data_IF_421707342811
#
_entry.id   IF_421707342811
#
_cell.length_a   1.000
_cell.length_b   1.000
_cell.length_c   1.000
_cell.angle_alpha   90.00
_cell.angle_beta   90.00
_cell.angle_gamma   90.00
#
_symmetry.space_group_name_H-M   'P 1'
#
loop_
_entity.id
_entity.type
_entity.pdbx_description
1 polymer ?
#
# COMPACT_ATOMS: atom_id res chain seq x y z
N UNK A 1 -23.29 13.79 -16.78
CA UNK A 1 -21.65 14.09 -16.53
C UNK A 1 -20.53 13.66 -15.73
N UNK A 2 -20.14 12.38 -16.31
CA UNK A 2 -19.58 11.73 -15.47
C UNK A 2 -17.97 11.90 -16.19
N UNK A 3 -16.68 11.68 -15.40
CA UNK A 3 -15.76 12.13 -15.69
C UNK A 3 -14.52 10.82 -15.52
N UNK A 4 -14.68 9.83 -16.67
CA UNK A 4 -13.63 9.21 -16.73
C UNK A 4 -12.04 9.89 -16.58
N UNK A 5 -11.30 8.87 -15.53
CA UNK A 5 -9.80 9.59 -15.74
C UNK A 5 -9.03 8.80 -16.33
N UNK A 6 -8.17 8.41 -17.07
CA UNK A 6 -7.30 7.69 -18.08
C UNK A 6 -5.59 8.08 -17.52
N UNK A 7 -5.28 7.42 -16.70
CA UNK A 7 -3.26 7.36 -16.39
C UNK A 7 -3.26 6.26 -17.40
N UNK A 8 -2.74 6.37 -18.31
CA UNK A 8 -1.87 5.33 -19.45
C UNK A 8 -3.38 4.18 -19.73
N UNK A 9 -3.11 2.75 -20.25
CA UNK A 9 -3.79 2.33 -20.08
C UNK A 9 -5.23 2.02 -18.77
N UNK A 10 -4.88 2.82 -17.79
CA UNK A 10 -5.54 2.41 -16.66
C UNK A 10 -6.77 3.15 -16.81
N UNK A 11 -8.15 3.18 -16.95
CA UNK A 11 -9.07 3.62 -17.38
C UNK A 11 -9.42 3.49 -15.39
N UNK A 12 -9.08 4.79 -14.96
CA UNK A 12 -10.27 4.88 -13.72
C UNK A 12 -11.58 4.71 -14.06
N UNK A 13 -12.53 4.49 -13.74
CA UNK A 13 -13.82 4.43 -13.94
C UNK A 13 -14.42 5.26 -12.20
N UNK A 14 -15.55 5.22 -11.64
CA UNK A 14 -16.02 5.90 -10.96
C UNK A 14 -16.55 4.38 -10.36
N UNK A 15 -16.25 3.22 -10.41
CA UNK A 15 -16.70 2.39 -10.26
C UNK A 15 -15.63 1.76 -9.10
N UNK A 16 -14.71 2.31 -8.30
CA UNK A 16 -13.79 2.33 -7.54
C UNK A 16 -13.66 1.72 -5.93
N UNK A 17 -15.08 1.07 -5.92
CA UNK A 17 -15.55 0.51 -4.62
C UNK A 17 -14.84 -0.93 -4.23
N UNK A 18 -14.59 -1.80 -6.08
CA UNK A 18 -13.32 -3.28 -6.02
C UNK A 18 -12.65 -2.80 -6.82
N UNK A 19 -11.21 -3.71 -6.44
CA UNK A 19 -9.97 -3.89 -7.40
C UNK A 19 -9.79 -5.05 -7.39
N UNK A 20 -10.05 -6.00 -7.98
CA UNK A 20 -10.00 -7.73 -8.21
C UNK A 20 -8.52 -8.13 -9.17
N UNK A 21 -7.30 -8.58 -8.55
CA UNK A 21 -6.21 -9.04 -8.37
C UNK A 21 -6.52 -10.48 -9.09
N UNK A 22 -5.22 -11.07 -8.89
CA UNK A 22 -4.99 -12.86 -9.22
C UNK A 22 -5.18 -13.58 -7.69
N UNK A 23 -5.05 -13.13 -6.73
CA UNK A 23 -4.66 -13.15 -5.40
C UNK A 23 -5.65 -12.65 -4.34
N UNK A 24 -5.51 -11.74 -4.31
CA UNK A 24 -6.54 -11.15 -3.63
C UNK A 24 -7.69 -10.05 -4.43
N UNK A 25 -8.34 -9.61 -3.68
CA UNK A 25 -9.34 -7.48 -3.88
C UNK A 25 -9.04 -6.98 -2.85
N UNK A 26 -9.45 -5.77 -3.50
CA UNK A 26 -9.64 -4.73 -2.48
C UNK A 26 -11.02 -4.04 -2.31
N UNK A 27 -11.18 -4.01 -1.34
CA UNK A 27 -12.87 -2.90 -1.39
C UNK A 27 -11.85 -1.90 -0.40
N UNK A 28 -13.72 -0.65 -0.83
CA UNK A 28 -12.78 0.05 0.10
C UNK A 28 -14.00 0.18 1.36
N UNK A 29 -12.45 0.46 2.35
CA UNK A 29 -12.84 0.35 4.10
C UNK A 29 -13.57 1.81 3.97
N UNK A 30 -14.79 1.68 4.44
CA UNK A 30 -15.52 3.15 5.35
C UNK A 30 -16.27 2.82 5.95
N UNK A 31 -17.17 3.92 6.85
CA UNK A 31 -18.18 3.43 7.64
C UNK A 31 -19.37 2.91 7.07
N UNK A 32 -19.61 2.49 6.06
CA UNK A 32 -20.48 1.37 5.17
C UNK A 32 -20.07 -0.06 5.10
N UNK A 33 -18.92 -0.18 5.52
CA UNK A 33 -18.44 -1.69 5.54
C UNK A 33 -18.78 -2.48 6.24
N UNK A 34 -19.27 -3.59 6.38
CA UNK A 34 -20.02 -4.34 7.11
C UNK A 34 -19.37 -4.85 8.24
N UNK A 35 -20.04 -4.96 9.26
CA UNK A 35 -19.90 -5.42 10.87
C UNK A 35 -18.89 -6.54 10.92
N UNK A 36 -19.47 -7.70 9.93
CA UNK A 36 -18.90 -8.92 9.97
C UNK A 36 -17.03 -8.75 9.43
N UNK A 37 -17.23 -8.07 8.26
CA UNK A 37 -15.92 -7.58 7.81
C UNK A 37 -14.94 -6.39 8.51
N UNK A 38 -15.59 -5.46 10.12
CA UNK A 38 -15.04 -5.10 10.72
C UNK A 38 -14.93 -5.82 11.20
N UNK A 39 -15.21 -6.85 11.99
CA UNK A 39 -15.31 -7.68 13.09
C UNK A 39 -13.75 -8.61 12.62
N UNK A 40 -13.45 -9.36 11.42
CA UNK A 40 -12.68 -9.81 10.88
C UNK A 40 -11.33 -9.42 10.99
N UNK A 41 -11.39 -7.92 10.11
CA UNK A 41 -10.67 -7.37 10.36
C UNK A 41 -10.29 -7.12 12.29
N UNK A 42 -10.72 -6.23 13.06
CA UNK A 42 -10.36 -6.52 14.42
C UNK A 42 -9.75 -7.65 14.50
N UNK A 43 -10.13 -8.14 14.14
CA UNK A 43 -10.04 -10.03 14.88
C UNK A 43 -8.15 -10.39 14.50
N UNK A 44 -7.86 -10.06 13.44
CA UNK A 44 -6.64 -10.33 12.45
C UNK A 44 -5.31 -9.24 13.53
N UNK A 45 -5.93 -8.32 13.65
CA UNK A 45 -5.05 -7.08 14.10
C UNK A 45 -5.07 -7.27 15.84
N UNK A 46 -5.83 -8.04 16.68
CA UNK A 46 -5.70 -8.25 17.83
C UNK A 46 -5.09 -9.34 18.13
N UNK A 47 -4.64 -10.46 17.67
CA UNK A 47 -3.82 -11.83 17.63
C UNK A 47 -2.53 -11.06 18.00
N UNK A 48 -1.88 -10.05 17.27
CA UNK A 48 -0.48 -9.62 17.60
C UNK A 48 -0.79 -8.40 17.58
N UNK A 49 -1.22 -7.30 17.82
CA UNK A 49 -1.63 -5.84 18.31
C UNK A 49 0.19 -5.07 18.49
N UNK A 50 0.39 -5.70 19.80
CA UNK A 50 1.38 -4.97 19.89
C UNK A 50 2.63 -4.75 18.68
N UNK A 51 2.78 -5.76 17.72
CA UNK A 51 3.80 -5.96 16.51
C UNK A 51 3.33 -5.03 15.13
N UNK A 52 1.64 -5.37 15.39
CA UNK A 52 1.08 -4.45 13.97
C UNK A 52 1.16 -3.13 14.19
N UNK A 53 0.75 -2.43 15.22
CA UNK A 53 0.93 -1.24 15.65
C UNK A 53 2.22 -0.52 16.03
N UNK A 54 3.34 -1.13 16.49
CA UNK A 54 4.70 -0.51 17.32
C UNK A 54 5.10 0.59 16.44
N UNK A 55 4.97 0.30 15.33
CA UNK A 55 5.84 1.93 14.16
C UNK A 55 4.46 2.57 13.83
N UNK A 56 3.35 2.40 14.14
CA UNK A 56 1.79 3.19 13.68
C UNK A 56 1.65 4.53 14.63
N UNK A 57 1.66 5.53 14.09
CA UNK A 57 0.80 6.33 15.24
C UNK A 57 -0.49 6.65 15.60
N UNK A 58 -1.42 5.44 15.55
CA UNK A 58 -2.42 4.96 15.88
C UNK A 58 -2.14 3.55 16.22
N UNK A 59 -3.89 2.86 16.71
CA UNK A 59 -3.38 1.78 17.68
C UNK A 59 -2.57 1.52 18.74
N UNK A 60 -2.69 0.28 19.26
CA UNK A 60 -4.02 -0.49 19.07
C UNK A 60 -5.22 0.04 19.82
N UNK A 61 -6.18 -0.94 19.23
CA UNK A 61 -7.72 -0.58 19.27
C UNK A 61 -7.79 -1.47 20.62
N UNK A 62 -8.60 -0.85 21.40
CA UNK A 62 -8.97 -1.38 22.69
C UNK A 62 -10.41 -2.22 22.64
N UNK A 63 -11.45 -1.97 21.58
CA UNK A 63 -12.66 -2.49 21.37
C UNK A 63 -13.22 -2.17 19.82
N UNK A 64 -13.99 -2.62 19.17
CA UNK A 64 -14.32 -2.72 17.84
C UNK A 64 -14.93 -1.20 18.04
N UNK A 65 -15.12 -0.63 19.20
CA UNK A 65 -15.93 0.78 18.72
C UNK A 65 -14.88 1.78 18.64
N UNK A 66 -13.78 1.30 18.52
CA UNK A 66 -12.63 2.32 18.44
C UNK A 66 -12.08 2.13 17.23
N UNK A 67 -11.92 0.93 16.79
CA UNK A 67 -11.55 0.54 15.57
C UNK A 67 -12.28 1.29 14.57
N UNK A 68 -13.85 1.04 14.33
CA UNK A 68 -14.77 1.97 13.60
C UNK A 68 -14.64 3.09 13.95
N UNK A 69 -14.43 4.26 14.95
CA UNK A 69 -14.27 5.44 15.12
C UNK A 69 -12.78 5.93 14.24
N UNK A 70 -11.67 4.83 14.15
CA UNK A 70 -10.88 4.85 13.29
C UNK A 70 -10.75 4.76 12.27
N UNK A 71 -11.76 3.82 11.06
CA UNK A 71 -12.38 3.90 10.01
C UNK A 71 -13.06 5.58 9.68
N UNK A 72 -14.00 5.72 10.19
CA UNK A 72 -14.73 6.47 10.20
C UNK A 72 -13.98 8.01 10.34
N UNK A 73 -13.20 7.93 11.14
CA UNK A 73 -11.96 9.33 10.84
C UNK A 73 -11.18 9.62 9.77
N UNK A 74 -11.04 7.86 9.11
CA UNK A 74 -10.40 8.02 8.36
C UNK A 74 -10.80 8.42 6.89
N UNK A 75 -12.39 7.89 6.58
CA UNK A 75 -13.15 8.24 4.94
C UNK A 75 -13.09 9.98 4.95
N UNK A 76 -12.56 10.63 6.17
CA UNK A 76 -13.01 12.25 5.78
C UNK A 76 -12.07 12.43 4.84
N UNK A 77 -12.46 13.21 3.88
CA UNK A 77 -11.68 13.74 2.68
C UNK A 77 -10.40 14.71 3.62
N UNK A 78 -10.79 15.48 4.56
CA UNK A 78 -9.12 16.00 5.07
C UNK A 78 -8.27 15.08 5.92
N UNK A 79 -8.63 13.71 6.11
CA UNK A 79 -7.53 13.03 6.58
C UNK A 79 -6.65 12.57 5.10
N UNK A 80 -6.55 13.02 3.91
CA UNK A 80 -6.00 12.59 3.00
C UNK A 80 -5.54 11.49 3.01
N UNK A 81 -6.26 10.46 2.79
CA UNK A 81 -6.35 8.73 3.19
C UNK A 81 -7.25 8.50 2.54
N UNK A 82 -7.29 7.24 1.94
CA UNK A 82 -8.35 6.62 1.19
C UNK A 82 -7.70 4.88 1.87
N UNK A 83 -8.78 4.00 2.59
CA UNK A 83 -8.69 3.01 3.39
C UNK A 83 -9.20 1.56 2.27
N UNK A 84 -8.12 0.62 2.07
CA UNK A 84 -8.64 -0.36 1.02
C UNK A 84 -8.56 -1.86 2.01
N UNK A 85 -9.86 -2.31 2.30
CA UNK A 85 -9.71 -4.11 2.98
C UNK A 85 -9.53 -4.83 1.90
N UNK A 86 -7.93 -5.57 2.21
CA UNK A 86 -7.69 -6.90 1.02
C UNK A 86 -7.78 -8.13 1.95
N UNK A 87 -9.05 -8.30 0.68
CA UNK A 87 -9.52 -9.85 0.96
C UNK A 87 -8.52 -10.98 0.25
N UNK A 88 -8.65 -12.10 0.85
CA UNK A 88 -7.62 -13.14 0.08
C UNK A 88 -8.93 -14.38 0.50
N UNK A 89 -9.40 -15.05 -0.45
CA UNK A 89 -10.32 -16.49 -0.89
C UNK A 89 -11.45 -15.76 0.31
N UNK A 90 -12.30 -14.75 0.11
CA UNK A 90 -13.51 -13.87 0.71
C UNK A 90 -13.44 -13.77 1.97
N UNK A 91 -11.69 -13.66 2.82
CA UNK A 91 -11.87 -13.45 3.61
C UNK A 91 -10.29 -11.79 4.07
N UNK A 92 -11.32 -11.32 4.92
CA UNK A 92 -10.69 -9.83 5.25
C UNK A 92 -9.21 -9.81 5.90
N UNK A 93 -7.97 -10.06 5.70
CA UNK A 93 -6.82 -10.47 5.64
C UNK A 93 -5.89 -9.19 6.51
N UNK A 94 -6.49 -7.91 5.90
CA UNK A 94 -5.65 -7.32 6.61
C UNK A 94 -6.50 -5.57 5.97
N UNK A 95 -5.83 -3.85 6.19
CA UNK A 95 -6.17 -3.28 5.31
C UNK A 95 -4.83 -2.50 5.06
N UNK A 96 -4.97 -1.88 3.65
CA UNK A 96 -4.05 -0.81 3.19
C UNK A 96 -4.63 0.69 3.48
N UNK A 97 -3.76 1.45 2.96
CA UNK A 97 -3.92 2.67 2.84
C UNK A 97 -2.83 3.63 1.39
N UNK A 98 -4.04 4.43 1.02
CA UNK A 98 -3.59 5.54 -0.31
C UNK A 98 -2.94 6.94 0.75
N UNK A 99 -2.15 7.56 0.52
CA UNK A 99 -1.84 8.67 1.44
C UNK A 99 -1.11 9.51 0.49
N UNK A 100 -1.51 11.24 0.69
CA UNK A 100 -0.78 12.24 0.38
C UNK A 100 -1.35 11.95 -1.57
N UNK A 101 -2.69 12.22 -1.83
CA UNK A 101 -3.21 11.92 -2.98
C UNK A 101 -3.20 13.30 -3.68
N UNK A 102 -2.26 13.48 -4.74
CA UNK A 102 -2.44 14.99 -5.55
C UNK A 102 -2.74 14.84 -6.98
N UNK A 103 -3.62 14.77 -7.29
CA UNK A 103 -4.19 14.56 -8.91
C UNK A 103 -3.42 15.32 -9.27
N UNK A 104 -3.48 16.66 -9.39
CA UNK A 104 -2.67 17.23 -10.45
C UNK A 104 -1.27 17.37 -10.43
N UNK A 105 -0.57 16.51 -9.92
CA UNK A 105 0.58 16.44 -10.26
C UNK A 105 0.52 14.87 -10.32
N UNK A 106 0.09 14.27 -10.44
CA UNK A 106 0.01 12.77 -10.36
C UNK A 106 0.30 12.14 -9.50
N UNK A 107 0.46 12.46 -8.03
CA UNK A 107 1.42 12.03 -7.36
C UNK A 107 0.46 11.20 -5.88
N UNK A 108 1.10 10.09 -5.21
CA UNK A 108 0.19 8.97 -4.69
C UNK A 108 1.36 8.57 -3.82
N UNK A 109 1.06 8.09 -2.08
CA UNK A 109 2.47 7.53 -1.48
C UNK A 109 1.14 6.33 -0.87
N UNK A 110 2.20 5.59 -0.30
CA UNK A 110 1.48 4.08 0.44
C UNK A 110 2.53 4.33 1.94
N UNK A 111 1.66 3.68 2.84
CA UNK A 111 2.96 3.96 3.73
C UNK A 111 3.18 2.41 4.32
N UNK A 112 4.39 2.39 3.85
CA UNK A 112 5.42 0.64 4.19
C UNK A 112 6.40 0.71 4.85
N UNK A 113 6.96 -0.18 5.06
CA UNK A 113 8.02 -0.84 5.49
C UNK A 113 9.51 -0.48 4.85
N UNK A 114 10.72 0.13 5.72
CA UNK A 114 11.69 -0.30 4.59
C UNK A 114 11.83 -1.34 4.13
N UNK A 115 11.96 -2.66 4.22
CA UNK A 115 12.57 -3.62 3.68
C UNK A 115 11.11 -4.05 2.43
N UNK A 116 9.92 -3.66 2.75
CA UNK A 116 8.86 -4.09 1.78
C UNK A 116 8.93 -3.17 0.42
N UNK A 117 9.29 -1.67 0.96
CA UNK A 117 9.69 -0.82 -0.23
C UNK A 117 11.03 -0.98 -0.96
N UNK A 118 11.79 -1.39 -0.52
CA UNK A 118 13.42 -1.88 -1.50
C UNK A 118 13.01 -3.07 -2.05
N UNK A 119 12.25 -3.97 -1.56
CA UNK A 119 11.79 -5.84 -1.87
C UNK A 119 10.65 -5.45 -3.05
N UNK A 120 9.75 -3.93 -3.41
CA UNK A 120 9.25 -3.96 -4.34
C UNK A 120 9.54 -3.36 -5.60
N UNK A 121 10.68 -2.69 -5.42
CA UNK A 121 11.42 -1.87 -6.64
C UNK A 121 11.40 -0.78 -6.12
N UNK A 122 11.31 0.23 -4.77
CA UNK A 122 10.82 1.34 -4.71
C UNK A 122 12.71 1.90 -4.39
N UNK A 123 12.62 2.96 -4.67
CA UNK A 123 14.25 3.70 -4.73
C UNK A 123 14.40 4.35 -3.49
N UNK A 124 15.35 4.60 -2.90
CA UNK A 124 15.27 5.28 -1.76
C UNK A 124 15.70 6.51 -2.13
N UNK A 125 15.23 7.70 -1.71
CA UNK A 125 15.19 9.37 -2.24
C UNK A 125 16.22 10.18 -0.85
N UNK A 126 15.79 10.29 0.00
CA UNK A 126 15.76 10.32 1.55
C UNK A 126 15.65 10.22 2.64
N UNK A 127 16.32 10.63 3.59
CA UNK A 127 15.47 10.70 5.32
C UNK A 127 15.30 12.01 5.69
N UNK A 128 14.15 12.02 6.00
CA UNK A 128 13.97 13.56 7.19
C UNK A 128 14.11 12.86 8.42
N UNK A 129 14.95 14.19 9.28
CA UNK A 129 15.53 13.37 10.51
C UNK A 129 14.12 14.60 11.34
N UNK A 130 13.53 13.78 11.97
CA UNK A 130 12.92 14.61 13.23
C UNK A 130 11.48 14.80 12.83
N UNK A 131 11.06 13.64 11.37
CA UNK A 131 10.24 14.05 10.37
C UNK A 131 8.68 14.05 11.67
N UNK A 132 8.29 13.29 12.60
CA UNK A 132 7.27 13.16 13.69
C UNK A 132 7.82 12.89 15.18
N UNK A 133 6.66 12.74 15.84
CA UNK A 133 6.73 12.25 17.28
C UNK A 133 5.58 10.83 17.05
N UNK A 134 6.07 10.23 17.21
CA UNK A 134 5.70 8.68 16.91
C UNK A 134 5.43 8.45 18.22
N UNK A 135 4.28 7.66 19.29
CA UNK A 135 4.24 6.99 20.37
C UNK A 135 5.15 7.73 21.85
N UNK A 136 5.51 9.25 21.59
CA UNK A 136 6.30 9.54 22.21
C UNK A 136 7.87 9.68 22.33
N UNK A 137 7.99 9.00 20.83
CA UNK A 137 9.62 8.92 20.73
C UNK A 137 9.46 9.93 19.48
N UNK A 138 10.91 10.20 19.06
CA UNK A 138 11.05 10.76 17.97
C UNK A 138 11.45 9.89 16.50
N UNK A 139 10.83 10.24 15.32
CA UNK A 139 10.64 9.28 14.53
C UNK A 139 11.10 10.31 13.03
N UNK A 140 12.94 9.36 12.28
CA UNK A 140 12.79 9.48 10.75
C UNK A 140 12.22 8.71 9.95
N UNK A 141 11.94 9.72 8.98
CA UNK A 141 11.16 9.05 8.16
C UNK A 141 12.18 8.56 6.57
N UNK A 142 12.42 7.42 6.34
CA UNK A 142 13.07 7.28 4.74
C UNK A 142 11.94 7.06 3.72
N UNK A 143 12.01 8.28 2.93
CA UNK A 143 11.34 8.05 1.70
C UNK A 143 11.95 7.46 0.29
N UNK A 144 11.01 6.62 -0.20
CA UNK A 144 11.23 6.12 -1.31
C UNK A 144 10.45 6.30 -2.52
N UNK A 145 10.72 6.03 -3.81
CA UNK A 145 10.03 6.61 -5.08
C UNK A 145 9.67 5.27 -5.79
N UNK A 146 8.78 4.65 -6.83
CA UNK A 146 8.35 4.92 -8.02
C UNK A 146 8.13 5.61 -8.67
N UNK A 147 8.68 5.75 -9.86
CA UNK A 147 8.29 6.80 -11.45
C UNK A 147 8.07 5.89 -12.32
N UNK A 148 7.00 6.27 -13.13
CA UNK A 148 6.40 6.30 -14.15
C UNK A 148 7.27 5.29 -15.59
N UNK A 149 8.30 6.19 -15.36
CA UNK A 149 9.50 5.49 -16.17
C UNK A 149 10.15 3.97 -15.55
N UNK A 150 9.96 3.65 -14.74
CA UNK A 150 10.61 2.59 -13.57
C UNK A 150 9.40 1.33 -13.62
N UNK A 151 8.14 1.75 -13.80
CA UNK A 151 7.05 1.02 -13.48
C UNK A 151 6.79 0.11 -14.61
N UNK A 152 7.01 -0.01 -15.48
CA UNK A 152 6.92 -1.31 -16.80
C UNK A 152 7.68 -2.49 -16.42
N UNK A 153 9.11 -1.88 -16.29
CA UNK A 153 10.09 -3.08 -16.03
C UNK A 153 9.71 -3.58 -14.27
N UNK A 154 9.29 -2.90 -13.06
CA UNK A 154 9.10 -3.39 -11.83
C UNK A 154 7.85 -4.49 -12.24
N UNK A 155 6.71 -4.00 -12.97
CA UNK A 155 5.44 -4.38 -13.13
C UNK A 155 6.14 -5.89 -13.80
N UNK A 156 6.54 -6.38 -14.67
CA UNK A 156 6.90 -7.15 -15.68
C UNK A 156 7.55 -8.09 -14.63
N UNK A 157 8.81 -8.05 -13.94
CA UNK A 157 9.20 -8.52 -12.36
C UNK A 157 8.50 -9.08 -11.55
N UNK A 158 7.28 -8.02 -10.98
CA UNK A 158 6.22 -8.32 -10.22
C UNK A 158 5.30 -9.82 -10.66
N UNK A 159 4.77 -9.53 -12.21
CA UNK A 159 4.01 -10.50 -12.94
C UNK A 159 4.82 -11.93 -13.42
N UNK A 160 6.24 -11.85 -13.24
CA UNK A 160 6.73 -13.26 -13.47
C UNK A 160 7.00 -13.55 -11.78
N UNK A 161 7.48 -12.65 -11.43
CA UNK A 161 7.08 -13.34 -9.99
C UNK A 161 5.83 -14.24 -9.16
N UNK A 162 4.92 -13.51 -9.44
CA UNK A 162 3.78 -13.77 -8.95
C UNK A 162 2.69 -15.22 -9.73
N UNK A 163 3.63 -15.28 -11.05
CA UNK A 163 3.33 -16.23 -11.96
C UNK A 163 3.27 -17.83 -11.13
N UNK A 164 1.95 -18.47 -10.95
CA UNK A 164 1.82 -19.75 -10.49
C UNK A 164 3.03 -20.97 -11.37
N UNK A 165 3.42 -20.59 -11.98
CA UNK A 165 4.52 -21.63 -12.28
C UNK A 165 5.66 -21.14 -11.44
N UNK A 166 5.72 -20.03 -10.75
CA UNK A 166 7.46 -19.87 -9.86
C UNK A 166 7.15 -20.44 -8.78
N UNK A 167 5.90 -21.13 -8.38
CA UNK A 167 5.67 -21.85 -6.83
C UNK A 167 5.15 -22.97 -7.12
N UNK A 168 6.26 -23.84 -5.93
CA UNK A 168 6.33 -25.11 -5.69
C UNK A 168 4.94 -25.78 -5.15
N UNK A 169 4.53 -26.92 -5.26
CA UNK A 169 3.25 -27.72 -4.42
C UNK A 169 3.03 -27.65 -3.27
N UNK A 170 3.79 -26.99 -2.13
CA UNK A 170 4.10 -26.35 -1.19
C UNK A 170 3.99 -24.80 -0.85
N UNK A 171 3.88 -24.19 -1.79
CA UNK A 171 3.56 -22.58 -1.99
C UNK A 171 4.84 -21.86 -1.66
N UNK A 172 6.40 -22.62 -1.59
CA UNK A 172 7.17 -21.62 -1.83
C UNK A 172 7.36 -21.53 -3.24
N UNK A 173 8.27 -20.46 -3.06
CA UNK A 173 8.59 -19.45 -4.46
C UNK A 173 10.21 -20.44 -4.66
N UNK A 174 10.09 -20.66 -6.00
CA UNK A 174 11.29 -20.85 -6.90
C UNK A 174 12.48 -20.08 -7.45
N UNK A 175 11.84 -19.17 -7.72
CA UNK A 175 13.07 -17.65 -7.98
C UNK A 175 12.25 -17.02 -7.18
N UNK A 176 13.55 -15.72 -6.60
CA UNK A 176 13.20 -14.87 -5.61
C UNK A 176 12.72 -13.54 -6.57
N UNK A 177 12.04 -12.64 -5.96
CA UNK A 177 11.63 -11.33 -6.86
C UNK A 177 12.97 -10.47 -6.69
N UNK A 178 13.19 -10.01 -7.79
CA UNK A 178 14.39 -8.97 -8.26
C UNK A 178 13.97 -7.82 -8.54
N UNK A 179 12.82 -7.08 -7.76
CA UNK A 179 12.72 -5.96 -8.42
C UNK A 179 13.86 -4.92 -7.91
N UNK A 180 13.97 -5.28 -6.87
CA UNK A 180 15.23 -4.11 -6.48
C UNK A 180 16.40 -3.81 -7.06
N UNK A 181 16.34 -4.75 -8.05
CA UNK A 181 18.09 -4.70 -9.05
C UNK A 181 17.62 -3.99 -9.98
N UNK A 182 15.95 -3.51 -10.56
CA UNK A 182 15.99 -2.85 -11.84
C UNK A 182 16.40 -1.67 -11.37
N UNK A 183 17.19 -0.89 -12.17
CA UNK A 183 18.32 0.33 -12.10
C UNK A 183 18.00 1.12 -13.22
N UNK A 184 16.96 1.74 -13.57
CA UNK A 184 16.46 2.61 -14.68
C UNK A 184 17.31 4.12 -14.31
N UNK A 185 17.62 4.82 -13.55
CA UNK A 185 18.22 6.16 -13.11
C UNK A 185 19.72 6.03 -13.38
N UNK A 186 20.25 4.79 -13.65
CA UNK A 186 21.69 5.56 -14.28
C UNK A 186 22.10 5.41 -15.83
N UNK A 187 21.00 5.20 -16.23
CA UNK A 187 21.68 5.79 -17.84
C UNK A 187 21.63 6.89 -18.96
N UNK A 188 21.15 8.36 -17.78
CA UNK A 188 21.06 9.26 -18.46
C UNK A 188 22.13 10.09 -17.50
N UNK A 189 23.76 10.25 -17.66
CA UNK A 189 24.34 11.00 -17.72
C UNK A 189 24.17 12.27 -19.12
N UNK A 190 23.85 13.58 -18.18
CA UNK A 190 23.29 14.67 -18.59
C UNK A 190 24.70 14.90 -18.67
N UNK A 191 25.70 14.91 -20.41
CA UNK A 191 26.43 15.41 -20.70
C UNK A 191 25.70 16.84 -20.57
N UNK A 192 26.38 17.86 -19.70
CA UNK A 192 26.48 19.22 -19.25
C UNK A 192 27.61 19.25 -20.31
N UNK A 193 27.67 19.59 -21.45
CA UNK A 193 28.37 20.42 -22.64
C UNK A 193 28.52 21.79 -22.02
#
# INVERSE_FOLDING_TARGET
MIQQITVGDITVSADMDQSIGQYCRLELLNSKTNDTIIQQLYDVFKANEEIHFKYLNYGPFKTIDEFKQFVYMKEKLSSGTVLYTIFVNDIAVGFISYLRINQDQGTIGIGSSRYAAIRLGFQYEDTWLKAEVCKGRSRDNSWYSIIDDEWPQIKEELQRWLNPENFDMNGQQLTKLNASQINPRHTKIIDVN
#
